data_IF_419730948325
#
_entry.id   IF_419730948325
#
_cell.length_a   1.000
_cell.length_b   1.000
_cell.length_c   1.000
_cell.angle_alpha   90.00
_cell.angle_beta   90.00
_cell.angle_gamma   90.00
#
_symmetry.space_group_name_H-M   'P 1'
#
loop_
_entity.id
_entity.type
_entity.pdbx_description
1 polymer ?
#
# COMPACT_ATOMS: atom_id res chain seq x y z
N UNK A 1 -6.66 12.88 9.64
CA UNK A 1 -7.04 13.79 8.63
C UNK A 1 -8.25 13.47 8.59
N UNK A 2 -9.56 14.43 8.63
CA UNK A 2 -11.06 14.38 8.86
C UNK A 2 -11.22 14.89 7.93
N UNK A 3 -11.69 13.76 6.97
CA UNK A 3 -11.80 14.63 5.32
C UNK A 3 -13.75 15.09 5.09
N UNK A 4 -13.85 15.84 5.18
CA UNK A 4 -15.74 16.46 4.98
C UNK A 4 -16.00 15.68 3.66
N UNK A 5 -17.11 14.55 3.91
CA UNK A 5 -17.83 13.85 2.70
C UNK A 5 -17.93 14.27 1.82
N UNK A 6 -19.03 15.63 1.31
CA UNK A 6 -18.63 16.76 0.33
C UNK A 6 -18.06 16.85 -0.47
N UNK A 7 -16.23 16.62 0.10
CA UNK A 7 -14.88 16.57 -0.81
C UNK A 7 -14.48 15.49 -0.96
N UNK A 8 -15.16 14.32 -1.14
CA UNK A 8 -14.44 12.97 -1.26
C UNK A 8 -15.30 12.62 -2.58
N UNK A 9 -14.56 12.67 -4.04
CA UNK A 9 -15.27 12.75 -5.10
C UNK A 9 -14.19 11.33 -5.79
N UNK A 10 -15.00 10.73 -6.79
CA UNK A 10 -14.64 9.37 -7.27
C UNK A 10 -13.84 8.44 -7.09
N UNK A 11 -14.83 8.12 -5.55
CA UNK A 11 -14.34 6.88 -4.96
C UNK A 11 -14.58 5.76 -5.41
N UNK A 12 -13.51 4.90 -5.18
CA UNK A 12 -13.11 3.41 -5.49
C UNK A 12 -12.46 2.40 -4.50
N UNK A 13 -12.86 1.32 -4.04
CA UNK A 13 -12.35 0.41 -3.31
C UNK A 13 -12.40 -0.89 -4.24
N UNK A 14 -11.05 -1.33 -3.76
CA UNK A 14 -10.74 -2.92 -3.90
C UNK A 14 -10.37 -3.74 -2.44
N UNK A 15 -11.09 -4.64 -2.96
CA UNK A 15 -11.25 -5.61 -1.90
C UNK A 15 -10.52 -7.32 -2.53
N UNK A 16 -9.41 -7.56 -2.04
CA UNK A 16 -8.55 -9.08 -2.48
C UNK A 16 -8.50 -10.03 -1.57
N UNK A 17 -9.01 -10.86 -1.60
CA UNK A 17 -9.32 -12.20 -0.17
C UNK A 17 -8.38 -12.83 0.01
N UNK A 18 -7.66 -13.21 -0.95
CA UNK A 18 -6.51 -14.17 -1.69
C UNK A 18 -5.06 -13.49 -2.24
N UNK A 19 -4.84 -11.96 -1.55
CA UNK A 19 -3.62 -11.42 -1.99
C UNK A 19 -1.98 -13.06 -2.22
N UNK A 20 -1.19 -12.75 -3.02
CA UNK A 20 -0.16 -14.02 -3.00
C UNK A 20 0.76 -13.75 -1.58
N UNK A 21 1.13 -14.31 -1.01
CA UNK A 21 2.05 -14.21 -0.05
C UNK A 21 3.73 -13.81 -0.73
N UNK A 22 4.22 -12.73 0.09
CA UNK A 22 5.48 -12.43 -0.40
C UNK A 22 6.43 -12.15 0.83
N UNK A 23 8.22 -12.37 0.24
CA UNK A 23 8.69 -12.18 1.45
C UNK A 23 9.89 -10.70 0.53
N UNK A 24 9.54 -9.92 1.41
CA UNK A 24 10.38 -8.29 0.96
C UNK A 24 11.79 -9.05 0.97
N UNK A 25 12.59 -8.18 0.02
CA UNK A 25 13.78 -8.35 -0.23
C UNK A 25 14.40 -6.89 -0.67
N UNK A 26 15.80 -6.80 -0.95
CA UNK A 26 16.89 -5.49 -1.34
C UNK A 26 15.74 -5.09 -2.90
N UNK A 27 15.73 -5.99 -3.59
CA UNK A 27 14.76 -5.76 -4.49
C UNK A 27 13.78 -5.26 -4.54
N UNK A 28 13.24 -4.29 -5.48
CA UNK A 28 11.89 -3.60 -5.14
C UNK A 28 10.89 -4.40 -5.43
N UNK A 29 9.69 -4.60 -5.40
CA UNK A 29 8.46 -5.29 -5.52
C UNK A 29 7.38 -4.90 -5.25
N UNK A 30 6.57 -5.25 -6.11
CA UNK A 30 5.17 -4.61 -5.98
C UNK A 30 4.33 -5.54 -4.72
N UNK A 31 3.31 -4.67 -4.19
CA UNK A 31 3.01 -5.58 -3.08
C UNK A 31 1.24 -5.85 -3.44
N UNK A 32 1.29 -7.41 -3.12
CA UNK A 32 -0.05 -8.17 -4.50
C UNK A 32 -1.34 -7.42 -3.83
N UNK A 33 -2.00 -7.00 -4.80
CA UNK A 33 -3.85 -6.85 -4.09
C UNK A 33 -3.52 -4.71 -4.41
N UNK A 34 -2.19 -4.27 -4.14
CA UNK A 34 -2.06 -2.71 -4.23
C UNK A 34 -2.37 -1.77 -5.40
N UNK A 35 -2.60 -2.91 -6.86
CA UNK A 35 -2.92 -1.80 -8.31
C UNK A 35 -4.10 -1.80 -8.19
N UNK A 36 -4.28 -0.54 -8.87
CA UNK A 36 -5.55 -0.10 -9.37
C UNK A 36 -5.39 0.99 -10.17
N UNK A 37 -6.25 1.11 -11.50
CA UNK A 37 -6.52 2.03 -12.28
C UNK A 37 -7.29 3.12 -12.07
N UNK A 38 -7.16 4.59 -11.99
CA UNK A 38 -7.58 5.36 -11.15
C UNK A 38 -7.36 6.81 -11.97
N UNK A 39 -8.29 7.12 -12.42
CA UNK A 39 -8.80 8.89 -12.79
C UNK A 39 -9.55 9.66 -11.78
N UNK A 40 -8.44 10.69 -11.63
CA UNK A 40 -9.05 11.69 -10.49
C UNK A 40 -10.22 12.43 -11.22
N UNK A 41 -11.34 12.86 -9.95
CA UNK A 41 -12.54 13.62 -10.37
C UNK A 41 -11.81 15.18 -11.30
N UNK A 42 -12.51 15.59 -11.72
CA UNK A 42 -12.21 17.13 -12.94
C UNK A 42 -12.26 18.01 -11.51
N UNK A 43 -11.49 18.75 -11.78
CA UNK A 43 -11.08 19.95 -11.10
C UNK A 43 -10.82 19.14 -9.11
N UNK A 44 -10.57 17.75 -8.77
CA UNK A 44 -10.10 17.68 -8.18
C UNK A 44 -7.88 18.08 -7.39
N UNK A 45 -8.00 18.90 -6.36
CA UNK A 45 -6.83 19.26 -5.78
C UNK A 45 -5.83 17.67 -5.62
N UNK A 46 -6.27 16.78 -4.66
CA UNK A 46 -5.56 15.32 -4.40
C UNK A 46 -5.87 14.63 -5.24
N UNK A 47 -5.31 13.33 -4.76
CA UNK A 47 -5.99 11.61 -4.76
C UNK A 47 -5.45 11.65 -3.91
N UNK A 48 -6.18 10.94 -2.79
CA UNK A 48 -5.68 10.35 -1.69
C UNK A 48 -5.84 8.78 -2.08
N UNK A 49 -4.53 7.46 -1.64
CA UNK A 49 -4.29 6.12 -1.81
C UNK A 49 -4.09 5.57 -0.52
N UNK A 50 -5.02 4.71 -0.02
CA UNK A 50 -5.19 4.14 1.29
C UNK A 50 -5.15 2.76 0.99
N UNK A 51 -4.45 1.86 1.69
CA UNK A 51 -4.29 0.88 1.85
C UNK A 51 -3.88 -0.54 3.13
N UNK A 52 -4.66 -1.34 3.61
CA UNK A 52 -4.30 -2.36 4.82
C UNK A 52 -3.87 -3.05 3.97
N UNK A 53 -2.88 -3.95 4.80
CA UNK A 53 -2.38 -5.50 4.58
C UNK A 53 -1.86 -5.88 5.65
N UNK A 54 -1.56 -7.15 5.88
CA UNK A 54 -0.61 -7.68 6.84
C UNK A 54 0.70 -7.72 6.14
N UNK A 55 1.44 -7.49 7.50
CA UNK A 55 2.85 -7.69 7.58
C UNK A 55 3.54 -8.44 9.08
N UNK A 56 4.42 -9.81 9.28
CA UNK A 56 4.88 -10.46 9.43
C UNK A 56 6.43 -10.59 9.75
N UNK A 57 7.21 -11.34 10.64
CA UNK A 57 8.27 -11.99 10.55
C UNK A 57 8.43 -12.78 11.19
N UNK A 58 9.47 -13.56 10.85
CA UNK A 58 9.60 -14.93 11.63
C UNK A 58 10.01 -15.32 13.23
N UNK A 59 10.75 -14.02 13.44
CA UNK A 59 11.44 -14.54 15.09
C UNK A 59 10.96 -12.93 15.77
N UNK A 60 10.45 -13.04 16.27
CA UNK A 60 10.02 -11.78 17.67
C UNK A 60 11.04 -10.95 17.79
N UNK A 61 12.32 -11.11 17.58
CA UNK A 61 13.23 -10.78 18.04
C UNK A 61 14.20 -9.74 16.94
N UNK A 62 13.38 -9.92 15.57
CA UNK A 62 14.14 -9.43 14.61
C UNK A 62 13.55 -8.55 14.36
N UNK A 63 14.16 -7.49 14.30
CA UNK A 63 13.71 -5.88 13.27
C UNK A 63 13.16 -6.03 11.82
N UNK A 64 12.42 -5.92 11.53
CA UNK A 64 12.07 -5.80 10.23
C UNK A 64 11.92 -4.24 9.40
N UNK A 65 12.69 -3.85 9.13
CA UNK A 65 12.98 -2.88 7.96
C UNK A 65 12.29 -2.93 6.49
N UNK A 66 11.42 -1.92 6.67
CA UNK A 66 10.94 -2.52 4.51
C UNK A 66 10.46 -0.60 4.48
N UNK A 67 10.93 -0.34 3.43
CA UNK A 67 10.12 0.96 2.71
C UNK A 67 9.24 0.77 1.72
N UNK A 68 8.30 1.44 1.99
CA UNK A 68 6.83 1.57 0.77
C UNK A 68 6.60 2.93 0.32
N UNK A 69 6.66 2.09 -1.11
CA UNK A 69 6.75 3.22 -2.04
C UNK A 69 5.36 3.39 -2.91
N UNK A 70 5.02 4.48 -3.18
CA UNK A 70 3.72 4.61 -4.04
C UNK A 70 4.47 4.91 -5.26
N UNK A 71 3.50 4.11 -6.52
CA UNK A 71 4.44 3.98 -7.68
C UNK A 71 3.39 4.93 -8.72
N UNK A 72 3.37 5.63 -9.94
CA UNK A 72 2.58 5.44 -10.69
C UNK A 72 2.88 5.07 -12.29
N UNK A 73 2.28 4.84 -12.65
CA UNK A 73 3.02 4.28 -14.47
C UNK A 73 1.15 4.96 -15.68
N UNK A 74 1.77 5.17 -16.41
CA UNK A 74 0.96 5.73 -17.84
C UNK A 74 -0.18 3.99 -18.00
N UNK A 75 -1.16 4.02 -18.68
CA UNK A 75 -1.68 3.07 -18.77
C UNK A 75 -0.66 1.76 -20.19
N UNK A 76 -0.17 0.73 -19.38
CA UNK A 76 0.54 0.01 -20.43
C UNK A 76 1.93 0.61 -20.45
N UNK A 77 2.22 1.74 -19.77
CA UNK A 77 3.78 2.49 -19.46
C UNK A 77 4.60 2.30 -18.28
N UNK A 78 5.43 2.14 -17.94
CA UNK A 78 6.70 1.71 -16.71
C UNK A 78 6.11 3.05 -15.47
N UNK A 79 6.28 1.97 -14.56
CA UNK A 79 6.12 2.73 -12.94
C UNK A 79 7.43 3.41 -12.65
N UNK A 80 6.95 4.43 -12.21
CA UNK A 80 7.83 5.70 -10.97
C UNK A 80 7.45 5.81 -9.72
N UNK A 81 7.80 6.33 -9.20
CA UNK A 81 8.08 6.42 -7.56
C UNK A 81 7.43 7.85 -7.82
N UNK A 82 5.91 8.51 -7.01
CA UNK A 82 5.30 9.36 -6.99
C UNK A 82 6.19 10.50 -6.74
N UNK A 83 6.41 11.40 -7.16
CA UNK A 83 6.93 12.83 -6.41
C UNK A 83 5.98 13.64 -6.41
N UNK A 84 6.49 14.18 -4.90
CA UNK A 84 5.50 15.34 -4.41
C UNK A 84 4.02 14.48 -3.31
N UNK A 85 4.69 13.40 -3.23
CA UNK A 85 3.67 12.53 -1.99
C UNK A 85 3.86 12.95 -0.47
N UNK A 86 2.85 13.62 0.12
CA UNK A 86 2.91 14.18 1.15
C UNK A 86 3.16 13.10 1.96
N UNK A 87 2.76 11.55 2.19
CA UNK A 87 3.33 10.73 3.62
C UNK A 87 3.80 9.53 2.22
N UNK A 88 4.85 9.53 2.86
CA UNK A 88 5.97 8.25 2.26
C UNK A 88 6.12 7.34 3.85
N UNK A 89 5.71 6.35 3.82
CA UNK A 89 5.64 5.99 5.22
C UNK A 89 7.40 4.37 5.26
N UNK A 90 8.31 4.74 5.35
CA UNK A 90 8.83 3.73 5.86
C UNK A 90 8.95 3.14 7.27
N UNK A 91 9.14 2.21 7.39
CA UNK A 91 8.53 1.22 8.83
C UNK A 91 9.76 0.20 9.41
N UNK A 92 9.91 0.03 10.73
CA UNK A 92 10.55 -1.14 11.14
C UNK A 92 9.12 -1.30 12.47
N UNK A 93 9.57 -2.78 12.50
CA UNK A 93 8.44 -3.34 13.21
C UNK A 93 9.02 -4.25 14.35
N UNK A 94 8.96 -4.44 15.52
CA UNK A 94 9.91 -5.86 16.14
C UNK A 94 8.15 -6.25 16.74
N UNK A 95 7.00 -6.26 15.90
CA UNK A 95 6.05 -7.21 16.31
C UNK A 95 5.99 -8.04 15.78
N UNK A 96 5.88 -9.52 15.90
CA UNK A 96 5.37 -10.80 15.33
C UNK A 96 4.15 -10.35 13.96
N UNK A 97 3.69 -9.61 14.35
CA UNK A 97 2.10 -9.32 13.52
C UNK A 97 1.67 -7.89 13.66
N UNK A 98 1.92 -7.34 12.67
CA UNK A 98 1.32 -5.71 12.58
C UNK A 98 0.42 -5.43 11.12
N UNK A 99 -0.65 -5.04 11.30
CA UNK A 99 -1.10 -4.48 10.18
C UNK A 99 -0.82 -3.30 9.82
N UNK A 100 -0.60 -3.16 8.35
CA UNK A 100 -0.12 -1.69 7.72
C UNK A 100 -1.43 -0.93 7.03
N UNK A 101 -1.50 -0.09 7.56
CA UNK A 101 -2.58 0.77 7.04
C UNK A 101 -1.48 2.03 6.65
N UNK A 102 -1.73 2.27 5.44
CA UNK A 102 -0.58 3.69 4.73
C UNK A 102 -1.64 4.30 4.14
N UNK A 103 -1.35 5.47 4.05
CA UNK A 103 -2.04 6.57 3.39
C UNK A 103 -0.76 7.57 2.82
N UNK A 104 -1.43 7.81 1.16
CA UNK A 104 -0.47 8.39 0.35
C UNK A 104 -1.43 9.68 -0.23
N UNK A 105 -1.03 10.89 -0.19
CA UNK A 105 -1.87 12.23 -0.72
C UNK A 105 -0.86 12.81 -1.78
N UNK A 106 -1.51 12.78 -2.86
CA UNK A 106 -0.43 12.91 -4.09
C UNK A 106 -1.41 13.97 -5.23
N UNK A 107 -1.05 14.65 -5.30
CA UNK A 107 -1.37 16.10 -6.37
C UNK A 107 -2.15 15.27 -7.40
N UNK A 108 -3.22 16.20 -7.63
CA UNK A 108 -4.47 15.33 -8.66
C UNK A 108 -3.57 15.28 -10.04
N UNK A 109 -4.03 14.88 -11.34
CA UNK A 109 -3.98 14.45 -12.55
C UNK A 109 -4.88 14.32 -13.63
N UNK A 110 -4.80 14.81 -14.52
CA UNK A 110 -5.76 14.43 -15.86
C UNK A 110 -5.83 13.12 -16.48
N UNK A 111 -6.38 12.48 -16.61
CA UNK A 111 -6.66 11.11 -17.43
C UNK A 111 -6.36 9.57 -16.29
N UNK A 112 -6.31 8.66 -16.54
CA UNK A 112 -6.00 7.68 -15.60
C UNK A 112 -4.66 7.29 -15.82
N UNK A 113 -4.30 6.55 -14.74
CA UNK A 113 -3.11 6.68 -14.57
C UNK A 113 -3.55 4.94 -13.70
N UNK A 114 -2.21 4.30 -13.42
CA UNK A 114 -1.86 2.56 -12.75
C UNK A 114 -1.73 3.53 -11.49
N UNK A 115 -2.07 2.90 -10.37
CA UNK A 115 -1.04 2.72 -9.09
C UNK A 115 -0.80 1.59 -8.30
N UNK A 116 -0.17 1.78 -7.72
CA UNK A 116 0.55 0.64 -7.13
C UNK A 116 2.04 0.77 -5.87
N UNK A 117 1.70 -0.12 -5.21
CA UNK A 117 2.65 -0.17 -3.83
C UNK A 117 3.49 -0.89 -4.11
N UNK A 118 4.90 -0.08 -3.82
CA UNK A 118 6.26 -1.43 -3.88
C UNK A 118 7.01 -1.33 -2.49
N UNK A 119 7.22 -2.45 -2.39
CA UNK A 119 7.98 -2.44 -1.16
C UNK A 119 9.55 -2.87 -1.40
N UNK A 120 10.77 -2.55 -0.72
CA UNK A 120 12.25 -2.84 -0.30
C UNK A 120 12.10 -2.91 0.80
N UNK A 121 13.10 -4.11 1.19
CA UNK A 121 14.21 -4.27 2.52
C UNK A 121 14.92 -3.76 2.39
N UNK A 122 15.53 -3.10 4.03
CA UNK A 122 17.00 -2.39 4.29
C UNK A 122 17.55 -3.43 3.86
N UNK A 123 17.75 -4.57 4.46
CA UNK A 123 19.09 -5.85 4.00
C UNK A 123 18.05 -7.12 3.80
N UNK A 124 18.77 -8.35 3.33
CA UNK A 124 17.88 -9.82 3.45
C UNK A 124 17.87 -10.36 4.87
N UNK A 125 18.34 -9.56 5.94
CA UNK A 125 18.23 -10.51 7.06
C UNK A 125 17.24 -9.46 8.03
N UNK A 126 16.40 -8.74 7.95
CA UNK A 126 15.53 -7.39 8.10
C UNK A 126 14.10 -7.89 7.09
N UNK A 127 13.98 -8.83 6.46
CA UNK A 127 12.44 -9.40 5.20
C UNK A 127 11.53 -9.30 6.47
N UNK A 128 10.18 -8.99 5.63
CA UNK A 128 8.93 -8.97 6.21
C UNK A 128 8.27 -9.97 5.98
N UNK A 129 7.51 -10.44 5.91
CA UNK A 129 5.99 -11.42 5.21
C UNK A 129 4.81 -10.86 4.95
N UNK A 130 4.65 -10.38 3.86
CA UNK A 130 3.57 -9.84 3.73
C UNK A 130 1.99 -10.90 2.82
N UNK A 131 1.03 -10.44 3.81
CA UNK A 131 -0.47 -11.35 3.29
C UNK A 131 0.05 -12.79 3.83
N UNK A 132 0.85 -12.61 5.32
CA UNK A 132 0.73 -13.88 5.53
C UNK A 132 0.05 -14.00 7.52
N UNK A 133 -0.41 -15.14 7.21
CA UNK A 133 -1.16 -15.32 8.41
C UNK A 133 -0.89 -16.69 9.30
N UNK A 134 0.16 -16.02 10.16
CA UNK A 134 0.50 -17.31 11.48
C UNK A 134 -0.99 -17.54 12.45
N UNK A 135 -1.19 -19.07 12.59
CA UNK A 135 -2.15 -19.20 13.45
C UNK A 135 -1.34 -19.30 14.62
N UNK A 136 -1.47 -19.44 16.10
CA UNK A 136 -1.25 -19.52 17.19
C UNK A 136 -1.09 -21.43 17.48
N UNK A 137 -1.72 -21.98 16.83
CA UNK A 137 -1.78 -23.79 16.84
C UNK A 137 -0.78 -24.08 16.03
N UNK A 138 0.27 -23.42 15.87
CA UNK A 138 1.29 -24.22 15.08
C UNK A 138 1.39 -24.32 13.46
N UNK A 139 -0.27 -24.63 13.04
CA UNK A 139 -0.01 -25.08 11.79
C UNK A 139 -0.13 -23.27 11.17
N UNK A 140 0.53 -23.53 9.96
CA UNK A 140 1.32 -22.73 9.12
C UNK A 140 -0.56 -22.63 7.90
N UNK A 141 -1.51 -22.11 8.55
CA UNK A 141 -2.72 -21.92 8.25
C UNK A 141 -2.61 -21.17 6.39
N UNK A 142 -3.50 -22.14 5.68
CA UNK A 142 -2.93 -21.64 3.82
C UNK A 142 -4.22 -20.84 3.93
N UNK A 143 -4.60 -19.93 5.51
CA UNK A 143 -5.26 -18.60 5.29
C UNK A 143 -4.63 -17.60 5.39
N UNK A 144 -4.52 -16.92 4.01
CA UNK A 144 -4.11 -15.75 3.41
C UNK A 144 -5.23 -14.68 3.99
N UNK A 145 -4.21 -12.81 4.58
CA UNK A 145 -5.29 -12.04 4.84
C UNK A 145 -5.38 -11.12 3.57
N UNK A 146 -6.66 -10.27 4.13
CA UNK A 146 -7.24 -9.61 2.53
C UNK A 146 -6.39 -8.63 2.58
N UNK A 147 -6.27 -7.85 1.73
CA UNK A 147 -5.94 -6.64 1.19
C UNK A 147 -6.89 -5.42 0.81
N UNK A 148 -7.31 -4.72 1.35
CA UNK A 148 -8.01 -3.59 1.47
C UNK A 148 -7.53 -2.57 0.84
N UNK A 149 -7.94 -1.81 -0.72
CA UNK A 149 -7.00 -0.77 -1.41
C UNK A 149 -8.60 0.22 -1.19
N UNK A 150 -8.00 1.43 -1.16
CA UNK A 150 -9.51 2.50 -1.31
C UNK A 150 -8.47 3.95 -2.08
N UNK A 151 -9.20 4.20 -3.36
CA UNK A 151 -8.74 5.51 -3.63
C UNK A 151 -9.83 6.32 -4.30
N UNK A 152 -9.42 7.97 -3.95
CA UNK A 152 -10.36 8.92 -3.99
C UNK A 152 -9.96 10.50 -4.50
N UNK A 153 -10.31 11.32 -5.00
CA UNK A 153 -9.82 12.55 -5.14
C UNK A 153 -10.49 13.40 -4.05
N UNK A 154 -9.96 14.61 -3.72
CA UNK A 154 -10.77 15.45 -2.77
C UNK A 154 -9.75 17.06 -3.31
N UNK A 155 -10.85 17.57 -3.31
CA UNK A 155 -11.31 19.25 -3.45
C UNK A 155 -10.79 20.11 -2.18
N UNK A 156 -9.73 20.73 -2.20
CA UNK A 156 -9.55 21.77 -0.96
C UNK A 156 -10.75 22.74 -1.56
N UNK A 157 -11.74 23.39 -0.47
CA UNK A 157 -11.83 24.50 -0.60
C UNK A 157 -11.27 24.85 0.48
N UNK A 158 -10.94 26.09 -0.39
CA UNK A 158 -10.19 27.55 1.28
C UNK A 158 -11.29 28.09 1.62
#
# INVERSE_FOLDING_TARGET
MTFNPNQIMNYQSIYTESPDKQVTSTTLQVVSGSEITYQPAINSDYVVYEISFTSDHESPDTTVRSTYYLESGSLGGSFSEVEGCINNHGGASSSPKDIKSLTYVVPSWIGYKNLRLSVDAYDNSKQAKLHNTYHWEGSISSKKNSVRLEVFSIRNFE
#
